data_IF_447813315020
#
_entry.id   IF_447813315020
#
_cell.length_a   1.000
_cell.length_b   1.000
_cell.length_c   1.000
_cell.angle_alpha   90.00
_cell.angle_beta   90.00
_cell.angle_gamma   90.00
#
_symmetry.space_group_name_H-M   'P 1'
#
loop_
_entity.id
_entity.type
_entity.pdbx_description
1 polymer ?
#
# COMPACT_ATOMS: atom_id res chain seq x y z
N UNK A 1 30.81 14.63 -41.00
CA UNK A 1 31.08 13.49 -39.43
C UNK A 1 29.72 13.55 -38.54
N UNK A 2 29.74 12.49 -38.02
CA UNK A 2 28.52 12.20 -37.86
C UNK A 2 28.90 12.64 -35.58
N UNK A 3 27.80 13.58 -35.03
CA UNK A 3 27.23 13.82 -34.10
C UNK A 3 26.62 12.44 -33.92
N UNK A 4 26.77 12.04 -32.49
CA UNK A 4 26.04 11.23 -32.11
C UNK A 4 24.94 11.96 -31.43
N UNK A 5 23.41 11.45 -31.81
CA UNK A 5 22.23 12.02 -31.31
C UNK A 5 22.67 11.47 -30.18
N UNK A 6 22.69 11.95 -29.00
CA UNK A 6 22.67 12.24 -27.24
C UNK A 6 20.94 11.77 -27.03
N UNK A 7 21.44 10.41 -26.59
CA UNK A 7 20.14 10.38 -25.91
C UNK A 7 19.48 10.81 -24.53
N UNK A 8 19.03 11.82 -25.04
CA UNK A 8 18.52 12.83 -24.10
C UNK A 8 16.85 12.11 -23.54
N UNK A 9 17.22 11.54 -22.40
CA UNK A 9 16.09 11.06 -21.59
C UNK A 9 15.33 9.75 -21.73
N UNK A 10 16.23 8.78 -21.86
CA UNK A 10 15.64 7.29 -21.43
C UNK A 10 15.72 7.15 -19.92
N UNK A 11 14.61 6.79 -19.61
CA UNK A 11 14.64 6.10 -18.18
C UNK A 11 13.64 4.84 -18.22
N UNK A 12 14.34 4.01 -18.09
CA UNK A 12 13.71 2.33 -17.41
C UNK A 12 13.26 1.98 -16.22
N UNK A 13 11.79 1.67 -16.37
CA UNK A 13 11.42 1.60 -15.28
C UNK A 13 11.02 -0.09 -15.46
N UNK A 14 11.83 -0.67 -15.01
CA UNK A 14 12.33 -2.13 -14.67
C UNK A 14 11.26 -2.44 -13.67
N UNK A 15 10.31 -3.50 -13.39
CA UNK A 15 9.52 -4.03 -12.40
C UNK A 15 10.80 -5.42 -12.16
N UNK A 16 11.58 -5.25 -11.08
CA UNK A 16 12.68 -6.00 -10.48
C UNK A 16 11.47 -6.85 -9.55
N UNK A 17 10.98 -7.85 -9.53
CA UNK A 17 10.50 -9.24 -8.93
C UNK A 17 11.26 -10.05 -8.69
N UNK A 18 11.68 -9.83 -7.16
CA UNK A 18 12.03 -10.86 -6.22
C UNK A 18 10.58 -12.03 -6.28
N UNK A 19 11.02 -13.13 -6.60
CA UNK A 19 9.56 -14.29 -6.71
C UNK A 19 8.32 -14.00 -6.00
N UNK A 20 7.38 -13.28 -6.38
CA UNK A 20 5.67 -12.63 -6.32
C UNK A 20 5.78 -13.44 -4.89
N UNK A 21 5.51 -12.69 -4.08
CA UNK A 21 5.94 -13.26 -2.45
C UNK A 21 4.34 -14.06 -1.90
N UNK A 22 3.16 -13.81 -3.04
CA UNK A 22 1.90 -14.55 -2.36
C UNK A 22 1.34 -14.41 -3.93
N UNK A 23 1.75 -14.74 -5.50
CA UNK A 23 0.70 -14.52 -6.05
C UNK A 23 -0.91 -15.19 -6.14
N UNK A 24 -1.64 -14.80 -6.05
CA UNK A 24 -3.06 -15.37 -6.26
C UNK A 24 -4.13 -15.35 -4.60
N UNK A 25 -3.44 -14.67 -3.57
CA UNK A 25 -4.12 -14.57 -2.43
C UNK A 25 -5.39 -13.49 -2.72
N UNK A 26 -6.47 -13.72 -2.76
CA UNK A 26 -7.61 -12.44 -2.83
C UNK A 26 -7.38 -11.82 -1.03
N UNK A 27 -7.72 -10.49 -1.82
CA UNK A 27 -7.85 -9.44 -0.54
C UNK A 27 -9.02 -8.71 -0.39
N UNK A 28 -10.48 -9.92 -0.63
CA UNK A 28 -11.61 -8.83 -0.75
C UNK A 28 -12.39 -8.69 0.61
N UNK A 29 -11.47 -9.00 1.75
CA UNK A 29 -11.53 -8.43 3.04
C UNK A 29 -10.81 -8.14 4.09
N UNK A 30 -10.96 -7.26 4.74
CA UNK A 30 -10.02 -6.69 6.08
C UNK A 30 -8.88 -7.68 6.45
N UNK A 31 -9.95 -9.39 6.78
CA UNK A 31 -8.88 -10.24 7.17
C UNK A 31 -8.23 -11.06 6.56
N UNK A 32 -9.02 -11.27 5.11
CA UNK A 32 -7.41 -11.40 4.30
C UNK A 32 -6.08 -10.41 4.18
N UNK A 33 -6.68 -9.22 4.23
CA UNK A 33 -5.47 -8.36 4.43
C UNK A 33 -4.73 -8.53 5.42
N UNK A 34 -5.27 -8.84 6.98
CA UNK A 34 -4.40 -8.95 8.21
C UNK A 34 -3.41 -10.41 8.14
N UNK A 35 -4.06 -11.16 7.23
CA UNK A 35 -3.74 -12.58 6.92
C UNK A 35 -2.05 -12.29 6.20
N UNK A 36 -2.41 -11.96 5.16
CA UNK A 36 -1.12 -11.30 4.51
C UNK A 36 -0.05 -10.80 5.01
N UNK A 37 -0.44 -10.06 5.87
CA UNK A 37 0.08 -8.75 6.60
C UNK A 37 0.95 -9.88 8.00
N UNK A 38 0.26 -10.23 8.61
CA UNK A 38 0.96 -11.55 9.12
C UNK A 38 1.76 -12.73 8.62
N UNK A 39 1.55 -12.76 7.42
CA UNK A 39 2.42 -14.30 6.85
C UNK A 39 3.85 -13.38 5.85
N UNK A 40 3.39 -11.91 5.45
CA UNK A 40 4.98 -11.52 4.89
C UNK A 40 5.32 -10.35 5.44
N UNK A 41 4.26 -9.57 5.96
CA UNK A 41 5.10 -8.27 6.48
C UNK A 41 5.75 -8.43 8.21
N UNK A 42 4.75 -9.30 8.91
CA UNK A 42 5.15 -9.13 10.22
C UNK A 42 6.07 -10.08 10.17
N UNK A 43 6.35 -10.96 9.78
CA UNK A 43 7.65 -12.33 9.62
C UNK A 43 8.92 -11.49 9.06
N UNK A 44 8.88 -9.96 8.01
CA UNK A 44 10.09 -9.46 7.03
C UNK A 44 11.36 -9.26 8.49
N UNK A 45 12.39 -9.40 8.01
CA UNK A 45 13.70 -9.30 9.12
C UNK A 45 13.53 -7.50 9.29
N UNK A 46 13.09 -6.99 8.63
CA UNK A 46 13.02 -5.29 8.40
C UNK A 46 11.86 -5.02 9.46
N UNK A 47 10.76 -5.86 9.79
CA UNK A 47 9.94 -5.03 10.48
C UNK A 47 9.99 -5.52 12.33
N UNK A 48 9.35 -4.27 12.38
CA UNK A 48 9.49 -3.86 14.00
C UNK A 48 8.11 -3.64 14.31
N UNK A 49 8.28 -4.33 15.46
CA UNK A 49 6.25 -4.48 15.82
C UNK A 49 5.82 -2.99 17.37
N UNK A 50 7.62 -2.17 17.26
CA UNK A 50 6.94 -0.96 18.05
C UNK A 50 7.07 -0.42 17.29
N UNK A 51 7.69 0.35 15.82
CA UNK A 51 7.05 1.19 15.01
C UNK A 51 5.84 0.87 13.92
N UNK A 52 4.98 1.78 13.34
CA UNK A 52 3.95 2.07 12.60
C UNK A 52 4.43 1.95 11.13
N UNK A 53 4.01 0.86 10.41
CA UNK A 53 4.48 0.82 9.17
C UNK A 53 3.77 0.55 8.07
N UNK A 54 3.56 1.37 7.16
CA UNK A 54 2.64 1.37 6.03
C UNK A 54 2.60 0.71 4.88
N UNK A 55 1.89 0.30 4.35
CA UNK A 55 2.62 -1.10 3.44
C UNK A 55 0.99 -1.15 2.64
N UNK A 56 1.21 -0.60 1.16
CA UNK A 56 0.45 -0.87 0.16
C UNK A 56 0.89 -2.22 -0.85
N UNK A 57 -0.46 -2.79 -0.78
CA UNK A 57 -0.81 -4.48 -1.29
C UNK A 57 -1.47 -3.73 -2.44
N UNK A 58 -0.67 -4.51 -3.95
CA UNK A 58 -1.28 -4.05 -5.27
C UNK A 58 -2.10 -4.94 -5.89
N UNK A 59 -3.07 -4.85 -6.32
CA UNK A 59 -4.28 -5.81 -6.87
C UNK A 59 -4.54 -5.52 -8.21
N UNK A 60 -4.85 -7.01 -8.66
CA UNK A 60 -5.60 -6.91 -10.19
C UNK A 60 -6.99 -6.75 -9.90
N UNK A 61 -7.65 -6.94 -11.29
CA UNK A 61 -9.05 -6.70 -11.31
C UNK A 61 -9.47 -7.97 -10.23
N UNK A 62 -9.30 -8.94 -10.09
CA UNK A 62 -9.79 -10.10 -8.98
C UNK A 62 -9.35 -9.74 -8.12
N UNK A 63 -9.12 -9.12 -7.83
CA UNK A 63 -8.40 -8.75 -6.39
C UNK A 63 -7.38 -9.79 -5.63
N UNK A 64 -6.25 -10.15 -6.44
CA UNK A 64 -5.36 -10.73 -6.58
C UNK A 64 -4.43 -9.76 -6.16
N UNK A 65 -3.88 -10.24 -5.39
CA UNK A 65 -2.24 -9.79 -5.10
C UNK A 65 -1.11 -9.55 -5.65
N UNK A 66 -0.67 -8.71 -6.42
CA UNK A 66 0.42 -8.65 -7.53
C UNK A 66 1.57 -8.44 -6.80
N UNK A 67 1.44 -7.86 -5.52
CA UNK A 67 2.58 -7.48 -4.57
C UNK A 67 2.15 -6.59 -3.80
N UNK A 68 3.60 -6.01 -2.78
CA UNK A 68 3.31 -5.16 -2.18
C UNK A 68 4.39 -4.31 -1.66
N UNK A 69 4.20 -3.36 -1.07
CA UNK A 69 5.68 -1.91 -0.96
C UNK A 69 5.13 -1.60 0.40
N UNK A 70 5.93 -1.38 1.05
CA UNK A 70 6.64 -0.56 2.53
C UNK A 70 6.66 1.02 2.13
N UNK A 71 5.57 1.57 2.44
CA UNK A 71 5.67 3.01 2.02
C UNK A 71 6.47 3.87 3.15
N UNK A 72 6.17 4.11 4.25
CA UNK A 72 7.00 4.12 5.15
C UNK A 72 7.10 3.35 6.93
N UNK A 73 8.47 3.77 7.31
CA UNK A 73 8.52 2.92 9.18
C UNK A 73 8.55 4.09 9.74
N UNK A 74 8.03 4.12 10.81
CA UNK A 74 7.85 5.48 12.04
C UNK A 74 6.62 6.03 12.04
N UNK A 75 6.92 7.44 12.85
CA UNK A 75 5.36 7.88 13.39
C UNK A 75 4.96 8.66 12.47
N UNK A 76 3.77 8.47 11.97
CA UNK A 76 3.22 9.73 10.54
C UNK A 76 3.12 11.05 11.42
N UNK A 77 4.42 11.86 11.89
CA UNK A 77 4.77 12.99 11.24
C UNK A 77 4.33 13.81 10.41
N UNK A 78 3.13 13.97 9.96
CA UNK A 78 2.60 14.85 8.82
C UNK A 78 2.76 14.59 7.44
N UNK A 79 3.82 13.48 7.36
CA UNK A 79 4.39 13.55 5.85
C UNK A 79 4.58 11.99 4.78
N UNK A 80 4.42 10.85 5.83
CA UNK A 80 4.61 9.55 5.32
C UNK A 80 3.75 9.04 3.95
N UNK A 81 2.31 9.43 4.25
CA UNK A 81 1.35 8.81 3.01
C UNK A 81 1.06 9.68 2.39
N UNK A 82 1.97 10.20 1.14
CA UNK A 82 1.67 11.16 0.43
C UNK A 82 1.37 10.72 -1.12
N UNK A 83 0.42 10.65 -2.11
CA UNK A 83 -0.08 9.94 -2.62
C UNK A 83 0.46 9.38 -3.77
N UNK A 84 1.86 10.70 -4.20
CA UNK A 84 3.08 9.70 -5.38
C UNK A 84 3.68 8.60 -4.67
N UNK A 85 3.70 8.41 -3.37
CA UNK A 85 4.68 7.53 -2.88
C UNK A 85 3.72 6.26 -2.70
N UNK A 86 2.38 6.40 -2.39
CA UNK A 86 1.41 5.13 -2.16
C UNK A 86 0.74 4.75 -3.70
N UNK A 87 0.99 5.39 -4.79
CA UNK A 87 0.13 5.47 -6.10
C UNK A 87 1.52 4.52 -7.43
N UNK A 88 2.67 5.71 -6.66
CA UNK A 88 3.83 4.61 -7.52
C UNK A 88 4.19 3.19 -7.83
N UNK A 89 4.00 2.81 -6.86
CA UNK A 89 4.34 1.21 -6.64
C UNK A 89 2.92 0.55 -7.51
N UNK A 90 1.87 1.16 -6.87
CA UNK A 90 0.53 0.54 -7.94
C UNK A 90 0.65 0.57 -9.26
N UNK A 91 0.92 1.92 -9.95
CA UNK A 91 1.47 2.02 -11.42
C UNK A 91 2.29 1.20 -11.83
N UNK A 92 3.30 1.43 -10.80
CA UNK A 92 4.91 0.31 -11.90
C UNK A 92 4.16 -0.66 -11.61
N UNK A 93 3.52 -1.44 -10.90
CA UNK A 93 2.75 -2.74 -10.50
C UNK A 93 2.11 -3.10 -11.98
N UNK A 94 1.73 -2.02 -12.67
CA UNK A 94 0.07 -1.92 -13.45
C UNK A 94 -1.18 -2.85 -12.65
N UNK A 95 -1.06 -2.51 -11.39
CA UNK A 95 -2.38 -2.38 -10.73
C UNK A 95 -3.44 -2.15 -11.05
N UNK A 96 -4.51 -2.79 -11.01
CA UNK A 96 -5.98 -2.16 -11.10
C UNK A 96 -6.42 -1.25 -10.22
N UNK A 97 -5.99 -1.65 -8.61
CA UNK A 97 -6.04 -1.24 -7.26
C UNK A 97 -5.24 -1.72 -6.64
N UNK A 98 -5.80 -0.97 -5.00
CA UNK A 98 -4.96 -1.16 -3.55
C UNK A 98 -5.65 -1.37 -2.48
N UNK A 99 -5.54 -1.94 -1.40
CA UNK A 99 -5.43 -1.55 -0.75
C UNK A 99 -4.13 -1.05 0.73
N UNK A 100 -4.52 0.07 1.10
CA UNK A 100 -3.60 0.59 2.18
C UNK A 100 -3.66 0.08 2.97
N UNK A 101 -2.70 -1.04 3.84
CA UNK A 101 -2.91 -1.10 6.04
C UNK A 101 -1.20 -0.61 6.18
N UNK A 102 -1.54 -0.55 7.43
CA UNK A 102 -0.88 -0.26 8.57
C UNK A 102 -1.22 -0.44 9.75
N UNK A 103 0.02 -1.22 11.00
CA UNK A 103 0.15 -1.13 12.03
C UNK A 103 -0.23 -0.10 13.02
N UNK A 104 -1.33 -0.17 14.44
CA UNK A 104 -0.70 0.62 15.39
C UNK A 104 0.21 -0.13 16.26
N UNK A 105 1.45 0.36 16.75
CA UNK A 105 2.00 -0.39 18.09
C UNK A 105 0.91 -0.53 18.98
N UNK A 106 0.30 0.80 19.43
CA UNK A 106 -0.56 0.65 20.63
C UNK A 106 -1.58 -0.80 21.05
N UNK A 107 -1.85 -1.23 19.68
CA UNK A 107 -2.77 -1.79 19.31
C UNK A 107 -4.19 -1.47 19.39
N UNK A 108 -4.41 -0.54 19.72
CA UNK A 108 -6.38 0.07 19.17
C UNK A 108 -5.67 0.65 17.22
N UNK A 109 -6.80 -0.25 16.84
CA UNK A 109 -6.82 -0.14 15.39
C UNK A 109 -7.63 1.75 15.23
N UNK A 110 -8.08 2.31 16.15
CA UNK A 110 -9.19 3.19 15.60
C UNK A 110 -8.42 4.47 15.11
N UNK A 111 -8.57 4.79 13.83
CA UNK A 111 -7.80 5.66 12.85
C UNK A 111 -7.55 7.09 13.80
N UNK A 112 -6.56 7.70 13.36
CA UNK A 112 -6.01 8.93 14.02
C UNK A 112 -6.59 9.98 13.22
N UNK A 113 -6.55 11.20 12.97
CA UNK A 113 -7.02 12.17 12.03
C UNK A 113 -6.19 12.09 10.74
N UNK A 114 -5.15 11.80 11.25
CA UNK A 114 -3.68 11.84 9.96
C UNK A 114 -4.15 10.65 9.33
N UNK A 115 -4.43 9.78 9.51
CA UNK A 115 -5.22 8.58 9.25
C UNK A 115 -6.73 8.81 7.78
N UNK A 116 -7.57 9.46 9.08
CA UNK A 116 -8.47 9.81 7.84
C UNK A 116 -8.10 10.68 6.92
N UNK A 117 -7.57 12.05 6.85
CA UNK A 117 -6.81 12.61 6.04
C UNK A 117 -6.32 11.83 4.57
N UNK A 118 -5.15 11.26 5.19
CA UNK A 118 -4.52 10.77 4.30
C UNK A 118 -5.59 9.56 3.24
N UNK A 119 -6.35 9.17 4.22
CA UNK A 119 -7.40 8.20 3.39
C UNK A 119 -7.91 9.25 2.33
N UNK A 120 -8.55 10.29 2.75
CA UNK A 120 -9.53 11.03 1.71
C UNK A 120 -8.47 11.31 0.55
N UNK A 121 -7.23 12.40 1.04
CA UNK A 121 -6.50 12.34 -0.23
C UNK A 121 -6.21 11.68 -1.42
N UNK A 122 -5.93 10.36 -0.65
CA UNK A 122 -5.72 9.01 -1.53
C UNK A 122 -6.69 8.55 -2.16
N UNK A 123 -7.63 8.60 -2.00
CA UNK A 123 -8.80 8.21 -2.54
C UNK A 123 -9.25 9.32 -4.18
N UNK A 124 -9.16 10.83 -3.69
CA UNK A 124 -9.35 11.87 -4.41
C UNK A 124 -8.40 11.51 -5.83
N UNK A 125 -7.04 10.88 -4.94
CA UNK A 125 -5.63 10.82 -6.24
C UNK A 125 -6.27 9.81 -6.72
N UNK A 126 -6.38 8.33 -6.23
CA UNK A 126 -6.80 6.92 -7.36
C UNK A 126 -7.61 7.48 -8.15
N UNK A 127 -8.78 8.10 -7.80
CA UNK A 127 -10.09 8.28 -8.47
C UNK A 127 -9.43 9.01 -9.98
N UNK A 128 -8.64 9.96 -9.73
CA UNK A 128 -8.10 10.81 -11.14
C UNK A 128 -7.62 10.19 -11.42
N UNK A 129 -6.22 8.70 -11.16
CA UNK A 129 -5.43 8.21 -12.39
C UNK A 129 -6.20 6.73 -12.24
N UNK A 130 -7.75 6.52 -12.50
CA UNK A 130 -8.44 5.47 -12.45
C UNK A 130 -8.26 4.21 -11.96
N UNK A 131 -7.43 4.33 -10.38
CA UNK A 131 -7.06 3.12 -9.89
C UNK A 131 -7.91 2.92 -8.09
N UNK A 132 -8.61 1.80 -8.05
CA UNK A 132 -9.18 1.71 -7.31
C UNK A 132 -8.96 1.65 -6.22
N UNK A 133 -9.34 2.52 -5.16
CA UNK A 133 -8.82 2.45 -3.68
C UNK A 133 -9.91 0.95 -2.71
N UNK A 134 -9.61 -0.16 -2.62
CA UNK A 134 -10.35 -1.13 -2.07
C UNK A 134 -10.78 -0.71 -0.76
N UNK A 135 -9.60 -0.72 0.24
CA UNK A 135 -9.60 -0.33 1.45
C UNK A 135 -8.87 0.27 2.32
N UNK A 136 -8.60 1.19 3.16
CA UNK A 136 -7.57 1.44 4.39
C UNK A 136 -8.06 0.20 5.76
N UNK A 137 -6.81 -0.36 6.06
CA UNK A 137 -7.29 -1.19 7.14
C UNK A 137 -5.78 -1.07 8.00
N UNK A 138 -6.18 -0.67 9.24
CA UNK A 138 -5.61 -0.46 10.55
C UNK A 138 -5.54 -1.93 11.31
N UNK A 139 -4.53 -1.89 11.34
CA UNK A 139 -4.30 -3.90 12.09
C UNK A 139 -3.82 -3.10 13.65
N UNK A 140 -4.57 -3.47 14.74
CA UNK A 140 -4.20 -3.29 16.00
C UNK A 140 -3.99 -5.01 17.17
N UNK A 141 -4.01 -5.26 18.24
CA UNK A 141 -3.93 -6.62 18.77
C UNK A 141 -4.91 -7.38 18.34
N UNK A 142 -5.17 -8.04 17.71
CA UNK A 142 -6.36 -9.21 17.45
C UNK A 142 -7.49 -8.37 16.87
N UNK A 143 -7.55 -7.16 16.53
CA UNK A 143 -8.11 -6.52 16.26
C UNK A 143 -8.42 -5.56 15.21
N UNK A 144 -9.01 -5.60 14.21
CA UNK A 144 -9.01 -4.91 13.06
C UNK A 144 -9.81 -3.55 12.49
N UNK A 145 -9.23 -2.35 12.54
CA UNK A 145 -10.69 -1.15 11.21
C UNK A 145 -10.65 -1.33 10.40
N UNK A 146 -11.23 -0.88 9.54
CA UNK A 146 -11.55 -1.09 7.69
C UNK A 146 -12.13 0.26 7.50
N UNK A 147 -11.45 0.99 6.67
CA UNK A 147 -12.36 2.42 6.25
C UNK A 147 -13.37 2.23 5.42
N UNK A 148 -13.04 1.00 4.61
CA UNK A 148 -14.62 0.14 3.46
C UNK A 148 -15.53 0.18 4.79
N UNK A 149 -15.27 -0.79 5.61
CA UNK A 149 -16.17 -1.67 6.28
C UNK A 149 -16.87 -0.95 7.37
N UNK A 150 -16.15 0.34 8.03
CA UNK A 150 -16.90 1.50 8.54
C UNK A 150 -17.96 2.81 7.79
N UNK A 151 -17.55 2.40 6.32
CA UNK A 151 -18.27 3.73 4.91
C UNK A 151 -17.51 4.81 5.34
N UNK A 152 -16.51 4.91 6.08
CA UNK A 152 -15.82 6.08 5.39
C UNK A 152 -14.64 5.82 4.30
N UNK A 153 -14.97 5.06 3.41
CA UNK A 153 -13.95 5.11 1.93
C UNK A 153 -15.11 5.02 1.09
#
# INVERSE_FOLDING_TARGET
MNEPSGLLGQFRVARVGEDAPASGRCLDHPHSVAAVWQDEIARASWFDPAKEHIVVFVLNIRMQLLGWNVVAIGTLDESPCHPREVLRPVIVAAGHGFVLAHNHPSGDPTPSRADELATRRLHEAAGLLQLRFHDHVILGHGTIYSFRGSGAL
#
